data_IF_512687939006
#
_entry.id   IF_512687939006
#
_cell.length_a   1.000
_cell.length_b   1.000
_cell.length_c   1.000
_cell.angle_alpha   90.00
_cell.angle_beta   90.00
_cell.angle_gamma   90.00
#
_symmetry.space_group_name_H-M   'P 1'
#
loop_
_entity.id
_entity.type
_entity.pdbx_description
1 polymer ?
#
# COMPACT_ATOMS: atom_id res chain seq x y z
N UNK A 1 -1.20 -7.39 25.62
CA UNK A 1 0.12 -8.14 25.34
C UNK A 1 0.77 -6.58 24.76
N UNK A 2 1.06 -6.16 24.43
CA UNK A 2 1.73 -4.46 24.22
C UNK A 2 2.21 -4.71 22.69
N UNK A 3 1.86 -3.74 21.64
CA UNK A 3 1.66 -3.73 20.46
C UNK A 3 3.03 -2.49 19.94
N UNK A 4 4.14 -2.24 20.25
CA UNK A 4 4.91 -0.89 20.24
C UNK A 4 6.23 -1.59 19.46
N UNK A 5 6.69 -0.63 18.82
CA UNK A 5 8.34 -0.76 18.09
C UNK A 5 8.59 -0.40 19.05
N UNK A 6 10.38 0.58 18.69
CA UNK A 6 11.31 0.76 20.06
C UNK A 6 10.52 1.66 20.78
N UNK A 7 10.72 2.19 22.16
CA UNK A 7 10.27 3.04 23.45
C UNK A 7 10.42 4.26 23.17
N UNK A 8 9.93 5.07 22.17
CA UNK A 8 9.48 6.53 23.13
C UNK A 8 8.59 6.81 24.31
N UNK A 9 8.73 7.33 24.96
CA UNK A 9 8.28 7.62 26.15
C UNK A 9 6.94 8.11 26.26
N UNK A 10 5.70 7.58 26.64
CA UNK A 10 4.54 7.72 26.09
C UNK A 10 3.75 9.30 26.45
N UNK A 11 3.39 9.99 25.69
CA UNK A 11 2.53 11.01 25.56
C UNK A 11 1.42 11.00 26.94
N UNK A 12 2.58 11.19 28.18
CA UNK A 12 1.40 11.37 29.43
C UNK A 12 0.01 12.13 29.44
N UNK A 13 -0.05 12.92 28.59
CA UNK A 13 -1.06 14.05 29.42
C UNK A 13 -1.64 14.30 27.69
N UNK A 14 -0.92 14.15 26.54
CA UNK A 14 -1.27 14.70 25.11
C UNK A 14 -1.30 13.73 23.79
N UNK A 15 -2.08 13.12 23.82
CA UNK A 15 -2.33 11.84 22.69
C UNK A 15 -1.56 10.88 22.86
N UNK A 16 -1.50 9.55 23.24
CA UNK A 16 -0.92 8.48 23.12
C UNK A 16 -0.54 8.01 21.83
N UNK A 17 -1.12 7.67 20.75
CA UNK A 17 -1.05 8.22 19.73
C UNK A 17 -0.36 9.15 18.84
N UNK A 18 -1.20 10.13 18.57
CA UNK A 18 -1.07 11.36 17.93
C UNK A 18 -0.57 13.00 19.04
N UNK A 19 0.14 13.70 19.19
CA UNK A 19 0.36 14.96 19.93
C UNK A 19 0.76 15.95 19.18
N UNK A 20 -0.25 16.68 18.63
CA UNK A 20 0.38 18.17 18.26
C UNK A 20 0.10 19.25 18.76
N UNK A 21 1.34 19.77 19.63
CA UNK A 21 1.23 21.28 20.51
C UNK A 21 1.41 22.29 19.18
N UNK A 22 2.00 22.39 18.02
CA UNK A 22 2.05 23.31 17.13
C UNK A 22 2.65 23.01 15.75
N UNK A 23 1.82 23.54 15.14
CA UNK A 23 2.00 23.38 13.43
C UNK A 23 0.68 22.41 13.07
N UNK A 24 0.75 21.88 11.95
CA UNK A 24 0.00 21.02 11.23
C UNK A 24 -0.05 19.41 10.98
N UNK A 25 -1.25 19.09 11.68
CA UNK A 25 -1.07 17.34 11.18
C UNK A 25 -2.42 17.16 10.57
N UNK A 26 -1.76 16.88 9.58
CA UNK A 26 -3.28 16.04 8.43
C UNK A 26 -3.75 14.35 8.18
N UNK A 27 -4.72 13.81 8.70
CA UNK A 27 -5.04 12.66 8.63
C UNK A 27 -5.27 12.31 7.30
N UNK A 28 -5.08 11.28 6.66
CA UNK A 28 -6.10 10.36 5.43
C UNK A 28 -5.41 9.12 5.36
N UNK A 29 -6.33 8.17 5.33
CA UNK A 29 -6.28 6.62 5.12
C UNK A 29 -5.51 6.04 6.19
N UNK A 30 -5.97 6.86 7.49
CA UNK A 30 -5.15 6.50 8.73
C UNK A 30 -6.36 6.14 9.53
N UNK A 31 -5.00 5.19 10.21
CA UNK A 31 -5.79 4.09 11.52
C UNK A 31 -5.00 4.85 13.00
N UNK A 32 -5.95 5.10 13.87
CA UNK A 32 -5.53 5.62 15.47
C UNK A 32 -5.89 5.17 16.28
N UNK A 33 -5.66 3.94 16.83
CA UNK A 33 -6.20 3.16 18.10
C UNK A 33 -5.62 2.26 18.43
N UNK A 34 -5.79 1.50 19.48
CA UNK A 34 -5.25 0.87 20.77
C UNK A 34 -4.05 1.41 21.47
N UNK A 35 -4.12 2.66 22.11
CA UNK A 35 -3.38 3.42 22.54
C UNK A 35 -3.24 3.15 23.68
N UNK A 36 -2.32 2.56 24.55
CA UNK A 36 -2.05 1.99 25.89
C UNK A 36 -2.12 2.46 26.91
N UNK A 37 -2.00 4.24 26.56
CA UNK A 37 -1.89 5.10 27.76
C UNK A 37 -2.31 6.91 26.97
N UNK A 38 -3.24 7.36 27.66
CA UNK A 38 -3.65 8.37 26.87
C UNK A 38 -4.73 8.64 26.06
N UNK A 39 -5.26 9.02 25.35
CA UNK A 39 -6.23 9.05 24.12
C UNK A 39 -5.16 8.90 22.59
N UNK A 40 -6.26 8.92 21.70
CA UNK A 40 -5.56 8.11 20.22
C UNK A 40 -4.56 9.59 19.93
N UNK A 41 -5.62 10.98 19.75
CA UNK A 41 -4.64 12.20 19.54
C UNK A 41 -5.39 13.02 20.26
N UNK A 42 -4.41 14.13 20.32
CA UNK A 42 -4.78 15.50 20.60
C UNK A 42 -3.83 16.76 20.38
N UNK A 43 -4.42 17.87 20.83
CA UNK A 43 -4.20 19.26 19.75
C UNK A 43 -4.78 19.02 18.50
N UNK A 44 -4.33 20.15 17.77
CA UNK A 44 -5.36 20.46 16.12
C UNK A 44 -4.51 19.19 15.01
N UNK A 45 -5.92 18.59 15.05
CA UNK A 45 -5.34 17.64 13.77
C UNK A 45 -6.65 17.19 12.65
N UNK A 46 -5.63 17.56 11.47
CA UNK A 46 -6.75 17.79 10.51
C UNK A 46 -7.65 16.64 9.41
N UNK A 47 -8.57 16.24 9.61
CA UNK A 47 -9.66 15.01 8.94
C UNK A 47 -9.06 15.27 7.72
N UNK A 48 -8.41 14.31 6.89
CA UNK A 48 -8.20 14.80 5.54
C UNK A 48 -9.09 13.57 5.01
N UNK A 49 -10.13 13.25 5.24
CA UNK A 49 -10.83 11.76 5.05
C UNK A 49 -10.59 10.35 5.28
N UNK A 50 -11.31 9.49 5.63
CA UNK A 50 -11.01 8.04 5.25
C UNK A 50 -10.49 7.73 6.39
N UNK A 51 -10.58 8.17 7.40
CA UNK A 51 -9.61 7.98 8.50
C UNK A 51 -10.48 6.85 9.94
N UNK A 52 -9.65 5.95 10.42
CA UNK A 52 -10.86 5.12 11.73
C UNK A 52 -9.30 5.45 13.09
N UNK A 53 -10.32 5.91 14.06
CA UNK A 53 -10.07 5.99 15.74
C UNK A 53 -10.73 5.25 16.48
N UNK A 54 -10.34 4.52 17.35
CA UNK A 54 -10.88 3.36 18.58
C UNK A 54 -11.43 4.06 19.66
N UNK A 55 -11.64 5.77 19.39
CA UNK A 55 -12.16 6.49 20.31
C UNK A 55 -12.63 7.91 19.66
N UNK A 56 -12.75 8.54 20.78
CA UNK A 56 -13.68 9.82 20.50
C UNK A 56 -12.67 10.95 20.08
N UNK A 57 -11.21 10.84 20.60
CA UNK A 57 -10.53 12.48 21.20
C UNK A 57 -9.96 12.52 19.55
N UNK A 58 -9.86 12.32 18.63
CA UNK A 58 -9.56 12.95 17.77
C UNK A 58 -10.92 13.24 16.74
N UNK A 59 -11.27 14.25 16.67
CA UNK A 59 -12.58 14.69 15.76
C UNK A 59 -12.25 14.48 14.45
N UNK A 60 -13.07 13.56 14.02
CA UNK A 60 -13.14 12.83 12.78
C UNK A 60 -14.63 13.33 12.12
N UNK A 61 -14.87 13.79 10.89
CA UNK A 61 -16.35 14.23 10.54
C UNK A 61 -16.01 14.43 8.74
N UNK A 62 -14.77 14.48 8.24
CA UNK A 62 -14.55 13.89 6.99
C UNK A 62 -15.07 12.90 6.61
N UNK A 63 -15.48 12.70 4.73
CA UNK A 63 -15.84 11.58 4.21
C UNK A 63 -14.95 10.33 4.67
N UNK A 64 -15.82 9.35 4.69
CA UNK A 64 -15.19 7.76 4.91
C UNK A 64 -14.36 7.80 6.65
N UNK A 65 -14.10 8.97 7.05
CA UNK A 65 -13.79 8.53 8.59
C UNK A 65 -14.57 9.05 9.48
N UNK A 66 -14.35 7.80 10.69
CA UNK A 66 -14.92 7.48 12.02
C UNK A 66 -14.59 7.59 13.02
N UNK A 67 -14.82 7.87 14.20
CA UNK A 67 -14.01 7.86 15.30
C UNK A 67 -15.19 7.54 16.62
N UNK A 68 -15.16 6.93 17.60
CA UNK A 68 -15.63 6.37 18.30
C UNK A 68 -15.22 5.21 19.20
N UNK A 69 -15.54 4.89 20.49
CA UNK A 69 -15.17 4.28 21.63
C UNK A 69 -15.88 2.59 21.33
N UNK A 70 -16.35 2.16 20.18
CA UNK A 70 -17.05 0.72 19.92
C UNK A 70 -16.15 0.54 19.03
N UNK A 71 -15.30 1.43 17.61
CA UNK A 71 -14.94 0.72 16.70
C UNK A 71 -13.77 0.21 16.98
N UNK A 72 -14.40 -1.47 16.46
CA UNK A 72 -12.86 -1.96 16.69
C UNK A 72 -11.91 -2.60 15.24
N UNK A 73 -11.01 -1.59 15.49
CA UNK A 73 -10.05 -1.91 14.03
C UNK A 73 -9.33 -3.21 13.60
N UNK A 74 -9.63 -4.30 14.73
CA UNK A 74 -9.38 -5.60 14.23
C UNK A 74 -8.03 -5.96 13.88
N UNK A 75 -6.91 -5.12 14.37
CA UNK A 75 -5.47 -5.16 14.01
C UNK A 75 -4.87 -6.12 15.32
N UNK A 76 -4.04 -7.62 14.31
CA UNK A 76 -2.81 -8.17 15.09
C UNK A 76 -1.83 -7.39 15.51
N UNK A 77 -1.05 -8.14 16.02
CA UNK A 77 0.35 -7.65 16.54
C UNK A 77 1.43 -7.09 15.53
N UNK A 78 2.09 -5.97 15.93
CA UNK A 78 3.27 -5.79 15.03
C UNK A 78 3.75 -7.00 14.72
N UNK A 79 4.58 -6.89 13.32
CA UNK A 79 5.41 -8.29 13.09
C UNK A 79 6.14 -8.47 11.75
N UNK A 80 6.62 -9.09 11.34
CA UNK A 80 7.31 -9.77 10.33
C UNK A 80 6.02 -10.13 9.06
N UNK A 81 4.82 -9.27 8.62
CA UNK A 81 3.83 -9.74 7.89
C UNK A 81 4.55 -9.76 6.04
N UNK A 82 5.42 -10.10 5.90
CA UNK A 82 6.19 -9.70 4.30
C UNK A 82 6.31 -8.48 3.81
N UNK A 83 7.50 -8.28 3.41
CA UNK A 83 7.89 -7.02 3.16
C UNK A 83 9.01 -6.23 4.14
N UNK A 84 9.57 -5.15 4.02
CA UNK A 84 10.90 -4.72 4.62
C UNK A 84 10.98 -3.76 5.72
N UNK A 85 9.44 -3.89 5.98
CA UNK A 85 9.10 -3.34 7.49
C UNK A 85 8.59 -4.02 8.27
N UNK A 86 8.26 -4.19 9.84
CA UNK A 86 6.79 -4.64 10.63
C UNK A 86 5.65 -3.84 9.92
N UNK A 87 4.70 -4.74 10.01
CA UNK A 87 3.13 -4.11 9.75
C UNK A 87 2.39 -5.09 10.76
N UNK A 88 0.93 -4.28 11.11
CA UNK A 88 0.04 -4.84 11.95
C UNK A 88 -0.81 -5.50 10.49
N UNK A 89 -1.12 -6.98 10.68
CA UNK A 89 -2.30 -7.58 9.77
C UNK A 89 -3.84 -7.62 10.71
N UNK A 90 -4.88 -7.51 9.40
CA UNK A 90 -6.12 -7.60 10.17
C UNK A 90 -6.47 -9.16 10.88
N UNK A 91 -7.07 -9.35 11.60
CA UNK A 91 -7.20 -10.36 11.84
C UNK A 91 -9.10 -10.90 12.27
N UNK A 92 -9.51 -9.78 11.02
CA UNK A 92 -11.03 -10.63 10.93
C UNK A 92 -11.19 -10.15 9.66
N UNK A 93 -11.75 -10.50 8.76
CA UNK A 93 -12.61 -10.31 7.56
C UNK A 93 -13.53 -9.02 7.06
N UNK A 94 -14.16 -8.87 8.84
CA UNK A 94 -15.43 -7.47 8.84
C UNK A 94 -14.40 -6.49 9.53
N UNK A 95 -12.88 -6.31 9.35
CA UNK A 95 -12.26 -4.70 10.03
C UNK A 95 -13.25 -3.89 9.22
N UNK A 96 -13.35 -2.80 9.74
CA UNK A 96 -13.68 -1.00 9.18
C UNK A 96 -12.90 -0.74 8.12
N UNK A 97 -11.82 -1.40 8.55
CA UNK A 97 -10.96 -0.56 7.20
C UNK A 97 -10.19 -1.41 6.08
N UNK A 98 -10.70 -2.62 6.12
CA UNK A 98 -11.37 -3.31 4.73
C UNK A 98 -11.72 -2.84 3.67
N UNK A 99 -11.28 -2.78 2.36
CA UNK A 99 -11.72 -1.56 1.50
C UNK A 99 -12.51 -0.28 1.74
N UNK A 100 -11.87 0.39 2.79
CA UNK A 100 -12.35 1.50 3.40
C UNK A 100 -12.08 2.62 3.34
N UNK A 101 -10.78 2.58 2.19
CA UNK A 101 -9.61 3.41 1.63
C UNK A 101 -10.05 4.73 1.07
N UNK A 102 -9.83 5.79 0.40
CA UNK A 102 -9.67 6.73 -0.98
C UNK A 102 -8.48 6.55 -1.90
N UNK A 103 -8.85 5.54 -2.81
CA UNK A 103 -8.17 5.02 -3.95
C UNK A 103 -7.41 6.04 -4.61
N UNK A 104 -8.05 7.16 -4.78
CA UNK A 104 -7.52 8.71 -4.85
C UNK A 104 -6.28 8.84 -4.43
N UNK A 105 -5.78 8.63 -3.13
CA UNK A 105 -4.65 8.54 -2.14
C UNK A 105 -3.87 8.01 -1.83
N UNK A 106 -4.38 6.44 -2.54
CA UNK A 106 -3.63 5.10 -2.42
C UNK A 106 -2.48 4.92 -3.14
N UNK A 107 -1.11 4.71 -2.75
CA UNK A 107 0.10 3.75 -3.13
C UNK A 107 -0.56 2.98 -3.54
N UNK A 108 -0.28 2.12 -5.01
CA UNK A 108 -0.45 0.73 -5.78
C UNK A 108 -0.10 -0.17 -4.75
N UNK A 109 0.93 -0.40 -3.79
CA UNK A 109 0.97 -1.17 -2.83
C UNK A 109 1.26 -0.62 -1.73
N UNK A 110 0.63 -1.65 -0.55
CA UNK A 110 0.95 -1.49 0.43
C UNK A 110 3.10 -1.23 1.47
N UNK A 111 2.99 -0.99 2.29
CA UNK A 111 4.34 -1.17 3.05
C UNK A 111 5.45 -2.40 3.03
N UNK A 112 4.65 -3.43 2.38
CA UNK A 112 5.13 -4.53 2.39
C UNK A 112 5.56 -4.93 1.01
N UNK A 113 4.74 -4.00 -0.16
CA UNK A 113 5.07 -4.29 -1.40
C UNK A 113 4.06 -5.22 -2.27
N UNK A 114 3.14 -5.37 -1.33
CA UNK A 114 1.61 -6.11 -2.10
C UNK A 114 0.93 -5.15 -2.55
N UNK A 115 0.39 -5.43 -3.77
CA UNK A 115 -0.42 -4.91 -4.81
C UNK A 115 -1.79 -4.95 -3.34
N UNK A 116 -2.65 -3.73 -4.00
CA UNK A 116 -3.52 -3.54 -3.19
C UNK A 116 -4.84 -4.17 -4.24
N UNK A 117 -5.94 -4.84 -3.24
CA UNK A 117 -6.85 -5.80 -4.34
C UNK A 117 -8.34 -4.57 -3.88
N UNK A 118 -8.73 -4.64 -4.99
CA UNK A 118 -10.11 -3.77 -4.75
C UNK A 118 -10.03 -2.26 -4.49
N UNK A 119 -10.63 -1.50 -3.75
CA UNK A 119 -10.55 -0.35 -3.10
C UNK A 119 -8.98 -0.59 -1.69
N UNK A 120 -8.39 0.35 -1.67
CA UNK A 120 -7.52 0.35 -0.48
C UNK A 120 -8.02 -0.15 0.31
N UNK A 121 -7.34 -1.03 1.20
CA UNK A 121 -7.38 -0.87 2.78
C UNK A 121 -6.95 0.58 3.59
N UNK A 122 -7.12 0.83 4.83
CA UNK A 122 -6.94 2.18 5.43
C UNK A 122 -5.76 1.34 6.42
N UNK A 123 -4.83 2.23 6.07
CA UNK A 123 -3.51 1.90 6.94
C UNK A 123 -2.08 1.04 5.99
N UNK A 124 -1.13 0.62 6.47
CA UNK A 124 -0.23 0.06 5.61
C UNK A 124 0.13 -1.15 5.62
N UNK A 125 -1.26 -1.79 5.67
CA UNK A 125 -1.17 -3.67 5.05
C UNK A 125 -2.79 -3.30 4.39
N UNK A 126 -2.70 -4.51 3.00
CA UNK A 126 -3.46 -4.87 2.00
C UNK A 126 -4.28 -6.11 2.77
N UNK A 127 -5.28 -6.10 3.37
CA UNK A 127 -5.95 -7.59 3.37
C UNK A 127 -6.07 -8.14 1.75
N UNK A 128 -5.87 -9.19 2.23
CA UNK A 128 -5.71 -10.10 0.57
C UNK A 128 -4.50 -9.50 -0.57
N UNK A 129 -3.90 -8.34 -0.37
CA UNK A 129 -2.52 -7.96 -0.97
C UNK A 129 -1.99 -9.29 -1.45
N UNK A 130 -1.27 -9.02 -2.81
CA UNK A 130 -0.82 -10.08 -3.62
C UNK A 130 0.78 -9.55 -3.80
N UNK A 131 1.85 -10.04 -4.23
CA UNK A 131 3.54 -9.59 -4.51
C UNK A 131 2.96 -9.41 -6.24
N UNK A 132 2.86 -7.95 -6.47
CA UNK A 132 2.83 -8.30 -7.41
C UNK A 132 4.30 -8.67 -8.70
N UNK A 133 4.11 -8.83 -9.84
CA UNK A 133 4.90 -9.41 -10.63
C UNK A 133 6.26 -8.01 -11.02
N UNK A 134 7.20 -8.98 -10.43
CA UNK A 134 8.64 -7.79 -11.10
C UNK A 134 9.01 -8.00 -12.56
N UNK A 135 9.09 -6.96 -13.53
CA UNK A 135 9.72 -6.83 -15.15
C UNK A 135 11.30 -7.24 -14.61
N UNK A 136 11.73 -8.06 -15.28
CA UNK A 136 13.37 -8.21 -15.22
C UNK A 136 13.73 -8.05 -17.16
N UNK A 137 14.66 -6.94 -17.30
CA UNK A 137 15.10 -6.36 -18.41
C UNK A 137 16.65 -6.89 -18.55
N UNK A 138 16.77 -7.33 -19.70
CA UNK A 138 18.73 -8.36 -19.79
C UNK A 138 18.60 -7.60 -21.47
N UNK A 139 19.96 -7.02 -21.61
CA UNK A 139 20.64 -6.62 -22.63
C UNK A 139 20.98 -7.64 -23.81
N UNK A 140 20.73 -8.05 -25.13
CA UNK A 140 21.57 -9.11 -25.09
C UNK A 140 21.89 -8.73 -26.80
N UNK A 141 22.85 -7.95 -27.37
CA UNK A 141 23.37 -7.71 -28.07
C UNK A 141 22.33 -6.70 -28.92
N UNK A 142 22.10 -7.34 -30.22
CA UNK A 142 20.24 -6.45 -30.65
C UNK A 142 19.27 -6.80 -30.77
N UNK A 143 19.39 -7.09 -29.18
CA UNK A 143 17.88 -7.63 -28.36
C UNK A 143 18.01 -7.59 -27.23
N UNK A 144 16.26 -7.59 -26.37
CA UNK A 144 16.71 -7.20 -24.92
C UNK A 144 15.35 -8.43 -24.73
N UNK A 145 15.75 -9.20 -23.43
CA UNK A 145 14.98 -10.32 -23.43
C UNK A 145 14.40 -9.53 -21.84
N UNK A 146 12.80 -9.40 -21.92
CA UNK A 146 12.38 -9.28 -21.07
C UNK A 146 11.23 -10.66 -20.64
N UNK A 147 11.68 -10.62 -18.64
CA UNK A 147 11.19 -11.85 -18.09
C UNK A 147 10.37 -11.45 -16.86
N UNK A 148 9.36 -11.82 -16.31
CA UNK A 148 8.37 -11.85 -15.23
C UNK A 148 8.20 -13.42 -14.96
N UNK A 149 7.35 -13.65 -13.25
CA UNK A 149 6.87 -14.46 -12.83
C UNK A 149 5.59 -15.14 -13.81
N UNK A 150 5.55 -16.43 -13.66
CA UNK A 150 3.75 -17.09 -13.87
C UNK A 150 3.50 -16.95 -12.99
N UNK A 151 3.83 -16.85 -11.55
CA UNK A 151 3.14 -17.14 -10.69
C UNK A 151 2.02 -15.96 -10.27
N UNK A 152 2.06 -14.82 -11.21
CA UNK A 152 0.28 -14.08 -10.92
C UNK A 152 0.37 -13.85 -12.04
N UNK A 153 -0.79 -14.79 -12.71
CA UNK A 153 -1.67 -14.71 -13.86
C UNK A 153 -1.79 -13.01 -14.16
N UNK A 154 -2.49 -12.66 -15.49
CA UNK A 154 -3.47 -11.67 -15.78
C UNK A 154 -2.40 -10.66 -16.47
N UNK A 155 -0.97 -11.06 -16.06
CA UNK A 155 -0.31 -9.90 -16.89
C UNK A 155 0.14 -10.00 -18.30
N UNK A 156 0.05 -8.71 -18.77
CA UNK A 156 0.23 -8.39 -20.56
C UNK A 156 1.91 -7.30 -20.34
N UNK A 157 2.49 -7.23 -21.36
CA UNK A 157 3.75 -6.77 -21.98
C UNK A 157 3.19 -5.31 -22.58
N UNK A 158 3.68 -4.38 -22.27
CA UNK A 158 3.54 -3.06 -23.20
C UNK A 158 4.59 -2.37 -22.97
N UNK A 159 4.97 -1.59 -24.52
CA UNK A 159 6.15 -0.73 -24.72
C UNK A 159 5.64 0.22 -24.91
N UNK A 160 6.45 1.73 -24.94
CA UNK A 160 6.34 2.71 -25.38
C UNK A 160 7.63 3.22 -25.63
N UNK A 161 7.94 4.56 -26.50
CA UNK A 161 9.21 4.72 -27.56
C UNK A 161 9.76 5.94 -25.80
N UNK A 162 8.54 6.79 -25.25
CA UNK A 162 8.95 7.43 -24.13
C UNK A 162 8.18 7.18 -23.12
N UNK A 163 8.50 8.06 -21.87
CA UNK A 163 7.80 7.92 -20.81
C UNK A 163 6.66 8.83 -20.24
N UNK A 164 5.57 9.16 -21.04
CA UNK A 164 4.40 9.33 -21.36
C UNK A 164 3.62 8.05 -20.55
N UNK A 165 2.39 8.78 -19.86
CA UNK A 165 1.90 8.02 -19.09
C UNK A 165 0.78 7.59 -20.03
N UNK A 166 0.75 8.41 -21.34
CA UNK A 166 -0.21 7.50 -22.53
C UNK A 166 0.71 7.10 -23.18
N UNK A 167 0.10 6.45 -24.40
CA UNK A 167 0.21 6.17 -25.74
C UNK A 167 1.06 4.52 -25.55
N UNK A 168 0.77 3.97 -24.70
CA UNK A 168 1.64 2.37 -24.41
C UNK A 168 0.79 1.14 -25.05
N UNK A 169 1.55 0.66 -25.74
CA UNK A 169 1.08 -0.30 -27.01
C UNK A 169 1.45 -1.60 -25.98
N UNK A 170 0.35 -2.67 -26.52
CA UNK A 170 0.78 -3.93 -26.11
C UNK A 170 1.57 -4.66 -27.17
N UNK A 171 2.69 -5.64 -26.57
CA UNK A 171 3.68 -5.82 -27.50
C UNK A 171 2.97 -7.39 -27.88
N UNK A 172 3.34 -7.72 -29.06
CA UNK A 172 2.57 -8.24 -29.74
C UNK A 172 3.41 -10.16 -29.81
N UNK A 173 4.39 -10.11 -29.46
CA UNK A 173 5.17 -11.02 -29.02
C UNK A 173 5.00 -12.20 -28.19
N UNK A 174 4.46 -13.14 -28.37
CA UNK A 174 3.90 -14.39 -27.40
C UNK A 174 4.94 -14.65 -26.23
N UNK A 175 4.55 -14.65 -24.98
CA UNK A 175 5.63 -14.79 -24.38
C UNK A 175 6.22 -16.57 -23.92
N UNK A 176 6.75 -16.95 -24.07
CA UNK A 176 7.64 -18.18 -24.05
C UNK A 176 7.87 -18.52 -22.24
N UNK A 177 7.20 -19.45 -21.72
CA UNK A 177 7.14 -20.27 -20.53
C UNK A 177 8.80 -20.85 -20.95
N UNK A 178 9.28 -20.54 -19.44
CA UNK A 178 10.64 -20.91 -19.24
C UNK A 178 10.42 -21.23 -17.77
N UNK A 179 10.47 -22.35 -17.18
CA UNK A 179 10.89 -22.79 -15.42
C UNK A 179 9.68 -22.10 -14.90
N UNK A 180 8.50 -21.10 -14.89
CA UNK A 180 8.11 -20.88 -14.35
C UNK A 180 7.83 -19.43 -14.45
N UNK A 181 8.70 -19.00 -15.65
CA UNK A 181 9.18 -17.21 -16.00
C UNK A 181 8.45 -17.37 -17.69
N UNK A 182 7.71 -15.95 -17.39
CA UNK A 182 7.17 -15.29 -18.74
C UNK A 182 8.43 -14.67 -19.39
N UNK A 183 8.81 -14.88 -20.88
CA UNK A 183 10.12 -14.73 -21.44
C UNK A 183 9.49 -14.06 -22.76
N UNK A 184 9.78 -12.91 -23.07
CA UNK A 184 9.86 -12.18 -24.07
C UNK A 184 11.11 -11.36 -24.98
N UNK A 185 11.27 -11.70 -26.33
CA UNK A 185 12.72 -11.22 -27.01
C UNK A 185 12.14 -10.10 -27.86
N UNK A 186 12.48 -9.02 -27.54
CA UNK A 186 12.36 -7.79 -28.52
C UNK A 186 14.06 -7.33 -28.93
N UNK A 187 13.36 -6.40 -30.09
CA UNK A 187 14.77 -6.07 -30.89
C UNK A 187 15.33 -4.91 -30.13
N UNK A 188 16.48 -4.55 -30.00
CA UNK A 188 17.18 -3.45 -29.21
C UNK A 188 17.16 -2.06 -30.64
N UNK A 189 16.70 -1.72 -30.53
CA UNK A 189 16.60 -0.94 -31.63
C UNK A 189 16.14 0.58 -31.49
N UNK A 190 16.44 2.01 -32.08
CA UNK A 190 15.88 2.99 -32.42
C UNK A 190 14.93 3.11 -32.79
N UNK A 191 13.77 4.18 -32.36
CA UNK A 191 13.83 4.78 -31.16
C UNK A 191 14.05 3.59 -29.72
N UNK A 192 14.56 4.52 -28.97
CA UNK A 192 14.74 3.80 -27.21
C UNK A 192 13.22 3.55 -26.78
N UNK A 193 12.88 2.13 -26.12
CA UNK A 193 11.89 1.52 -25.78
C UNK A 193 11.79 1.36 -24.71
N UNK A 194 10.13 1.43 -23.77
CA UNK A 194 10.25 1.71 -22.21
C UNK A 194 9.34 0.54 -22.42
N UNK A 195 9.34 -0.32 -21.68
CA UNK A 195 8.63 -1.32 -20.73
C UNK A 195 7.74 -1.25 -19.60
N UNK A 196 6.41 -2.28 -19.76
CA UNK A 196 5.98 -2.13 -18.05
C UNK A 196 5.17 -3.69 -18.34
N UNK A 197 4.69 -3.88 -16.88
CA UNK A 197 3.74 -5.03 -17.16
C UNK A 197 2.20 -4.32 -16.39
N UNK A 198 1.26 -4.55 -17.64
CA UNK A 198 0.15 -4.18 -16.80
C UNK A 198 -1.18 -5.91 -16.40
N UNK A 199 -1.85 -5.72 -15.35
CA UNK A 199 -2.83 -7.05 -14.93
C UNK A 199 -4.33 -6.22 -15.57
#
# INVERSE_FOLDING_TARGET
>A
MRKAGQTGGPGKNFGGGIANDTGTTRLKNTLVGYTSAGENGAGSITDGGYNLSDDASVALSATGSLSGTNIQLQLGFLGSNGGPTQTLPFTATDSPAIDAGDDSACLPTDQRHYARSGRCDIGAYEFNGFVPATLNIRRQTSQVVLSWTTAVPGYSLQSNPNLSRTNWTALTNVPVVITNTNVVTDTASDPRRFYRLVN
#
